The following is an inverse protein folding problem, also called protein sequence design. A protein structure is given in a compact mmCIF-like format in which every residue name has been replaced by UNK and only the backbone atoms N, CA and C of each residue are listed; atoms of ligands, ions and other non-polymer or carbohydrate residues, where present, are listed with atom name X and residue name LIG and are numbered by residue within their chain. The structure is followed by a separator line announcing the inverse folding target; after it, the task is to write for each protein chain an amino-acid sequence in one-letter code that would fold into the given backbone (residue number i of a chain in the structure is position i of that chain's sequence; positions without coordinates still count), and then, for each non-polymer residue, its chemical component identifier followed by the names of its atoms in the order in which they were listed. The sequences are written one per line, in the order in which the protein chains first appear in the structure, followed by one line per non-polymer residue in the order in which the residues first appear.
data_IF_801735739432
#
_entry.id   IF_801735739432
#
_cell.length_a   1.000
_cell.length_b   1.000
_cell.length_c   1.000
_cell.angle_alpha   90.00
_cell.angle_beta   90.00
_cell.angle_gamma   90.00
#
_symmetry.space_group_name_H-M   'P 1'
#
loop_
_entity.id
_entity.type
_entity.pdbx_description
1 polymer ?
#
# COMPACT_ATOMS: atom_id res chain seq x y z
N UNK A 1 10.95 -16.14 -24.36
CA UNK A 1 9.83 -14.53 -24.46
C UNK A 1 10.67 -14.14 -22.78
N UNK A 2 10.41 -12.56 -22.92
CA UNK A 2 10.76 -11.84 -22.04
C UNK A 2 8.95 -12.29 -21.25
N UNK A 3 9.35 -12.31 -19.72
CA UNK A 3 7.57 -12.17 -19.24
C UNK A 3 8.03 -10.31 -18.41
N UNK A 4 6.49 -10.10 -18.88
CA UNK A 4 6.65 -8.63 -18.86
C UNK A 4 5.85 -8.82 -17.25
N UNK A 5 6.94 -8.50 -16.39
CA UNK A 5 6.69 -8.13 -15.33
C UNK A 5 5.66 -7.17 -14.85
N UNK A 6 4.77 -7.66 -14.22
CA UNK A 6 3.28 -6.28 -14.46
C UNK A 6 3.90 -5.87 -12.66
N UNK A 7 3.15 -5.01 -12.56
CA UNK A 7 3.68 -4.11 -10.97
C UNK A 7 2.21 -3.81 -10.83
N UNK A 8 1.78 -3.90 -9.83
CA UNK A 8 0.34 -3.48 -8.92
C UNK A 8 0.76 -2.04 -7.65
N UNK A 9 0.59 -1.28 -7.97
CA UNK A 9 0.71 -0.08 -7.21
C UNK A 9 -0.81 0.12 -6.85
N UNK A 10 -1.03 -0.05 -5.17
CA UNK A 10 -1.90 -0.07 -4.66
C UNK A 10 -2.12 0.98 -3.43
N UNK A 11 -2.84 2.34 -3.79
CA UNK A 11 -3.09 3.26 -3.04
C UNK A 11 -4.69 3.68 -2.58
N UNK A 12 -4.84 4.33 -1.14
CA UNK A 12 -6.35 4.11 -0.54
C UNK A 12 -7.06 5.42 -1.13
N UNK A 13 -6.25 6.62 -1.87
CA UNK A 13 -7.28 7.87 -1.96
C UNK A 13 -6.70 7.96 -3.37
N UNK A 14 -7.90 8.71 -4.29
CA UNK A 14 -7.63 9.59 -5.71
C UNK A 14 -6.10 10.47 -5.27
N UNK A 15 -6.20 11.40 -4.31
CA UNK A 15 -5.56 11.93 -3.65
C UNK A 15 -3.85 11.57 -3.66
N UNK A 16 -3.62 10.32 -3.07
CA UNK A 16 -2.37 9.88 -3.43
C UNK A 16 -2.17 9.32 -4.90
N UNK A 17 -3.02 9.01 -5.58
CA UNK A 17 -2.89 8.19 -6.78
C UNK A 17 -2.82 9.20 -7.93
N UNK A 18 -3.55 10.48 -7.35
CA UNK A 18 -3.48 11.50 -8.62
C UNK A 18 -2.00 11.50 -9.36
N UNK A 19 -0.90 12.46 -8.58
CA UNK A 19 0.25 12.58 -9.24
C UNK A 19 0.81 11.34 -9.70
N UNK A 20 0.72 9.88 -9.60
CA UNK A 20 1.20 9.03 -10.46
C UNK A 20 0.33 8.63 -11.51
N UNK A 21 -0.91 8.56 -11.52
CA UNK A 21 -1.32 8.25 -12.66
C UNK A 21 -1.32 9.56 -13.88
N UNK A 22 -0.96 10.63 -13.34
CA UNK A 22 -0.51 11.65 -14.09
C UNK A 22 0.84 11.46 -14.87
N UNK A 23 1.94 11.43 -14.22
CA UNK A 23 3.17 10.78 -14.18
C UNK A 23 3.72 9.80 -15.07
N UNK A 24 3.10 8.70 -14.89
CA UNK A 24 3.13 7.37 -15.32
C UNK A 24 2.17 7.44 -16.61
N UNK A 25 1.34 8.01 -16.88
CA UNK A 25 0.49 8.15 -18.08
C UNK A 25 -0.24 6.53 -17.67
N UNK A 26 -1.42 6.75 -16.78
CA UNK A 26 -1.59 5.99 -16.83
C UNK A 26 -3.39 5.92 -17.60
N UNK A 27 -3.53 5.00 -17.87
CA UNK A 27 -5.37 5.27 -18.95
C UNK A 27 -6.34 4.67 -17.65
N UNK A 28 -7.29 5.36 -17.71
CA UNK A 28 -8.23 4.53 -16.69
C UNK A 28 -8.81 3.22 -17.59
N UNK A 29 -8.73 2.44 -17.21
CA UNK A 29 -9.82 1.35 -17.62
C UNK A 29 -11.16 1.02 -16.89
N UNK A 30 -11.22 0.97 -15.67
CA UNK A 30 -12.69 0.51 -14.72
C UNK A 30 -12.26 1.33 -13.37
N UNK A 31 -13.92 1.64 -13.62
CA UNK A 31 -14.25 2.55 -12.22
C UNK A 31 -14.64 1.59 -10.79
N UNK A 32 -15.00 0.26 -11.20
CA UNK A 32 -15.16 -0.63 -10.23
C UNK A 32 -15.31 -1.73 -10.44
N UNK A 33 -15.27 -2.96 -9.08
CA UNK A 33 -15.51 -2.24 -8.01
C UNK A 33 -14.60 -1.51 -7.61
N UNK A 34 -13.37 -1.08 -8.07
CA UNK A 34 -12.47 -0.12 -8.12
C UNK A 34 -11.43 0.25 -8.64
N UNK A 35 -11.15 1.64 -9.01
CA UNK A 35 -10.65 2.24 -9.96
C UNK A 35 -9.18 1.43 -10.45
N UNK A 36 -9.70 1.46 -11.59
CA UNK A 36 -8.04 0.67 -11.83
C UNK A 36 -7.64 1.64 -13.13
N UNK A 37 -6.46 2.32 -13.00
CA UNK A 37 -5.56 2.52 -14.23
C UNK A 37 -4.57 1.66 -14.65
N UNK A 38 -4.09 1.25 -15.93
CA UNK A 38 -3.11 0.96 -16.51
C UNK A 38 -2.19 1.33 -17.26
N UNK A 39 -1.09 1.48 -17.67
CA UNK A 39 -0.28 0.91 -18.83
C UNK A 39 0.16 -0.56 -19.01
N UNK A 40 1.20 -0.60 -20.43
CA UNK A 40 1.80 -1.85 -20.20
C UNK A 40 2.39 -2.29 -19.28
N UNK A 41 3.00 -2.06 -18.25
CA UNK A 41 3.76 -2.81 -17.57
C UNK A 41 3.16 -2.32 -15.79
N UNK A 42 2.42 -1.55 -15.75
CA UNK A 42 2.02 -0.78 -14.38
C UNK A 42 0.13 -1.14 -14.59
N UNK A 43 -0.39 -1.43 -12.88
CA UNK A 43 -1.56 -1.29 -13.14
C UNK A 43 -1.25 -0.49 -11.55
N UNK A 44 -2.28 0.95 -11.47
CA UNK A 44 -2.86 1.49 -10.13
C UNK A 44 -3.99 0.81 -10.00
N UNK A 45 -4.64 0.35 -8.58
CA UNK A 45 -5.59 0.31 -8.04
C UNK A 45 -5.83 1.29 -6.89
N UNK A 46 -6.83 1.95 -6.67
CA UNK A 46 -7.40 2.99 -5.80
C UNK A 46 -8.54 2.16 -4.83
N UNK A 47 -7.74 1.23 -4.05
CA UNK A 47 -8.49 0.20 -3.07
C UNK A 47 -9.68 1.24 -1.97
N UNK A 48 -9.77 2.48 -1.35
CA UNK A 48 -10.13 2.95 -0.49
C UNK A 48 -9.91 2.89 0.69
N UNK A 49 -9.88 3.66 1.56
CA UNK A 49 -9.27 3.68 3.15
C UNK A 49 -9.50 2.23 4.24
N UNK A 50 -8.78 2.18 4.35
CA UNK A 50 -8.97 0.75 5.80
C UNK A 50 -8.84 -0.33 5.23
N UNK A 51 -8.27 -1.26 6.36
CA UNK A 51 -7.43 -2.71 5.54
C UNK A 51 -8.38 -3.62 4.62
N UNK A 52 -10.01 -3.88 5.39
CA UNK A 52 -10.79 -4.44 4.38
C UNK A 52 -10.51 -4.05 3.05
N UNK A 53 -10.43 -2.49 2.55
CA UNK A 53 -10.73 -2.35 1.37
C UNK A 53 -10.02 -2.56 0.54
N UNK A 54 -8.26 -2.62 1.73
CA UNK A 54 -6.86 -2.10 0.83
C UNK A 54 -7.30 -4.08 0.56
N UNK A 55 -7.20 -4.96 1.32
CA UNK A 55 -7.06 -6.64 1.37
C UNK A 55 -8.17 -6.74 0.37
N UNK A 56 -9.33 -6.42 0.03
CA UNK A 56 -10.48 -6.86 -1.02
C UNK A 56 -9.86 -6.16 -2.14
N UNK A 57 -9.15 -5.24 -2.46
CA UNK A 57 -8.85 -4.38 -3.66
C UNK A 57 -7.90 -5.16 -4.13
N UNK A 58 -6.51 -5.57 -3.05
CA UNK A 58 -5.45 -6.25 -3.56
C UNK A 58 -5.84 -7.79 -3.77
N UNK A 59 -6.92 -8.65 -3.50
CA UNK A 59 -6.98 -9.72 -4.00
C UNK A 59 -7.82 -9.92 -5.54
N UNK A 60 -8.60 -8.56 -5.47
CA UNK A 60 -9.03 -8.67 -6.85
C UNK A 60 -8.34 -8.36 -7.85
N UNK A 61 -7.14 -7.89 -7.69
CA UNK A 61 -6.27 -6.98 -8.68
C UNK A 61 -5.20 -8.38 -8.52
N UNK A 62 -5.01 -9.18 -7.42
CA UNK A 62 -4.13 -10.33 -7.97
C UNK A 62 -4.95 -11.74 -8.88
N UNK A 63 -5.96 -11.63 -8.57
CA UNK A 63 -7.17 -12.75 -9.46
C UNK A 63 -7.17 -12.46 -11.05
N UNK A 64 -7.34 -11.07 -11.34
CA UNK A 64 -7.56 -10.25 -12.20
C UNK A 64 -6.48 -10.49 -13.49
N UNK A 65 -5.44 -10.33 -12.47
CA UNK A 65 -4.01 -8.91 -13.56
C UNK A 65 -3.20 -10.37 -13.36
N UNK A 66 -3.24 -11.05 -11.84
CA UNK A 66 -1.69 -11.44 -11.97
C UNK A 66 -0.43 -10.79 -12.18
N UNK A 67 -0.43 -9.87 -10.97
CA UNK A 67 0.89 -9.15 -11.05
C UNK A 67 1.89 -9.90 -10.72
N UNK A 68 3.26 -9.67 -11.05
CA UNK A 68 4.53 -10.00 -10.27
C UNK A 68 5.16 -9.44 -8.91
N UNK A 69 4.17 -8.42 -9.10
CA UNK A 69 4.73 -7.48 -7.65
C UNK A 69 3.81 -6.72 -7.53
N UNK A 70 3.32 -6.61 -6.31
CA UNK A 70 2.56 -5.58 -5.59
C UNK A 70 2.96 -4.80 -4.34
N UNK A 71 2.89 -3.55 -5.03
CA UNK A 71 3.38 -1.99 -3.88
C UNK A 71 2.81 -1.69 -3.16
N UNK A 72 2.21 -1.51 -1.94
CA UNK A 72 1.42 -0.26 -1.25
C UNK A 72 2.08 0.45 -1.08
N UNK A 73 1.53 2.20 -1.69
CA UNK A 73 1.86 3.28 -1.16
C UNK A 73 0.81 4.08 -0.40
N UNK A 74 1.32 4.67 0.14
CA UNK A 74 0.28 5.97 0.87
C UNK A 74 1.17 6.66 1.47
N UNK A 75 0.24 8.33 2.20
CA UNK A 75 1.00 8.14 3.36
C UNK A 75 1.05 8.29 4.75
N UNK A 76 1.44 8.40 5.75
CA UNK A 76 1.53 7.48 6.87
C UNK A 76 1.69 8.95 8.07
N UNK A 77 0.81 9.03 8.99
CA UNK A 77 1.37 9.85 10.70
C UNK A 77 2.43 9.14 11.43
N UNK A 78 3.72 10.25 12.00
CA UNK A 78 4.54 9.74 12.58
C UNK A 78 3.96 9.89 14.29
N UNK A 79 4.26 9.11 14.86
CA UNK A 79 4.28 8.73 16.09
C UNK A 79 5.20 9.62 17.18
N UNK A 80 6.51 10.20 16.63
CA UNK A 80 6.96 10.74 17.20
C UNK A 80 7.83 11.67 16.11
N UNK A 81 9.02 12.81 17.16
CA UNK A 81 9.26 13.54 15.92
C UNK A 81 10.76 13.40 15.36
N UNK A 82 10.65 12.11 15.47
CA UNK A 82 12.26 11.48 14.56
C UNK A 82 12.35 11.49 13.23
N UNK A 83 10.67 12.00 12.55
CA UNK A 83 10.58 11.77 11.11
C UNK A 83 10.34 13.25 10.85
N UNK A 84 10.70 13.43 9.58
CA UNK A 84 10.48 15.14 9.22
C UNK A 84 9.36 14.84 7.87
N UNK A 85 8.77 15.69 7.81
CA UNK A 85 7.41 16.00 6.89
C UNK A 85 7.60 15.88 5.40
N UNK A 86 7.16 14.76 4.82
CA UNK A 86 7.74 14.65 3.59
C UNK A 86 8.64 13.13 3.31
N UNK A 87 9.37 13.08 4.08
CA UNK A 87 10.34 11.66 4.01
C UNK A 87 9.45 10.49 3.77
N UNK A 88 10.06 9.83 2.97
CA UNK A 88 9.74 9.03 2.22
C UNK A 88 10.88 7.64 2.62
N UNK A 89 10.02 6.76 3.07
CA UNK A 89 10.32 5.62 3.66
C UNK A 89 10.09 4.19 3.28
N UNK A 90 11.07 3.17 2.90
CA UNK A 90 10.53 1.73 3.21
C UNK A 90 9.63 1.19 3.93
N UNK A 91 8.92 0.42 4.33
CA UNK A 91 8.59 0.27 5.57
C UNK A 91 8.63 -1.73 5.58
N UNK A 92 9.81 -1.89 6.42
CA UNK A 92 10.77 -3.34 6.42
C UNK A 92 9.94 -3.99 7.59
N UNK A 93 9.13 -3.78 8.35
CA UNK A 93 7.71 -3.80 9.14
C UNK A 93 6.54 -3.16 9.17
N UNK A 94 5.89 -4.15 9.13
CA UNK A 94 3.87 -3.64 9.56
C UNK A 94 3.54 -4.29 10.89
N UNK A 95 2.68 -3.83 11.84
CA UNK A 95 2.15 -3.98 12.83
C UNK A 95 0.62 -3.91 12.91
N UNK A 96 -0.21 -5.04 13.12
CA UNK A 96 -1.64 -5.00 13.19
C UNK A 96 -1.82 -5.03 14.75
N UNK A 97 -2.37 -3.58 15.27
CA UNK A 97 -2.90 -4.17 16.56
C UNK A 97 -4.26 -4.39 17.02
N UNK A 98 -5.60 -4.25 15.94
CA UNK A 98 -6.50 -4.36 15.84
C UNK A 98 -6.68 -5.61 16.38
N UNK A 99 -6.10 -6.51 15.48
CA UNK A 99 -6.16 -8.01 15.72
C UNK A 99 -4.46 -8.76 16.11
N UNK A 100 -5.10 -8.98 17.26
CA UNK A 100 -3.93 -9.24 17.96
C UNK A 100 -3.88 -10.57 18.03
N UNK A 101 -2.66 -11.78 17.96
CA UNK A 101 -2.82 -12.84 18.44
C UNK A 101 -3.45 -13.93 19.68
N UNK A 102 -4.06 -14.65 19.85
CA UNK A 102 -4.95 -14.90 20.47
C UNK A 102 -4.54 -15.18 21.73
N UNK A 103 -3.48 -15.74 21.69
CA UNK A 103 -2.48 -16.35 22.94
C UNK A 103 -1.69 -15.42 23.68
N UNK A 104 -1.13 -14.68 23.18
CA UNK A 104 0.60 -13.29 23.37
C UNK A 104 -0.57 -12.73 23.67
N UNK A 105 -1.65 -12.12 22.80
CA UNK A 105 -1.95 -10.40 22.62
C UNK A 105 -1.51 -9.72 21.91
N UNK A 106 0.20 -10.64 21.32
CA UNK A 106 0.92 -9.40 20.47
C UNK A 106 0.09 -9.07 19.25
N UNK A 107 0.47 -8.08 18.60
CA UNK A 107 0.14 -7.47 17.31
C UNK A 107 0.53 -8.56 15.90
N UNK A 108 -0.22 -8.74 15.22
CA UNK A 108 0.19 -9.25 13.49
C UNK A 108 1.30 -8.57 13.28
N UNK A 109 2.68 -9.46 12.86
CA UNK A 109 3.67 -8.59 12.36
C UNK A 109 3.34 -9.08 11.23
N UNK A 110 3.96 -8.53 10.25
CA UNK A 110 4.39 -8.79 8.42
C UNK A 110 5.57 -7.85 8.07
N UNK A 111 6.67 -8.82 7.36
CA UNK A 111 7.72 -8.01 6.91
C UNK A 111 7.57 -8.25 5.50
N UNK A 112 7.75 -6.99 5.04
CA UNK A 112 7.36 -6.87 3.08
C UNK A 112 8.94 -7.13 2.88
N UNK A 113 9.42 -7.02 1.72
CA UNK A 113 10.21 -7.09 0.80
C UNK A 113 10.54 -5.46 0.33
N UNK A 114 12.13 -5.35 0.65
CA UNK A 114 12.44 -3.56 0.43
C UNK A 114 13.32 -3.84 -0.39
N UNK A 115 13.60 -2.54 -1.44
CA UNK A 115 14.66 -2.11 -1.98
C UNK A 115 16.12 -1.63 -1.14
N UNK A 116 17.42 -2.06 -1.79
CA UNK A 116 18.75 -1.94 -0.47
C UNK A 116 18.63 -0.10 -1.24
N UNK A 117 19.57 0.36 -0.21
CA UNK A 117 19.39 1.53 -0.09
C UNK A 117 18.44 2.62 0.35
N UNK A 118 17.62 2.36 0.52
CA UNK A 118 16.45 3.31 1.13
C UNK A 118 15.92 3.15 2.14
N UNK A 119 15.98 4.50 3.22
CA UNK A 119 15.57 4.71 4.32
C UNK A 119 14.37 3.51 5.01
N UNK A 120 14.90 2.72 6.34
CA UNK A 120 13.47 2.21 6.40
C UNK A 120 12.57 2.79 7.77
N UNK A 121 10.86 2.59 7.10
CA UNK A 121 10.17 2.84 8.57
C UNK A 121 9.66 1.55 9.14
N UNK A 122 9.33 1.53 10.15
CA UNK A 122 7.89 0.39 10.46
C UNK A 122 6.74 0.86 10.79
N UNK A 123 5.57 0.83 10.04
CA UNK A 123 4.68 1.19 10.59
C UNK A 123 3.28 0.56 11.18
N UNK A 124 2.54 1.37 12.25
CA UNK A 124 1.79 0.47 12.46
C UNK A 124 0.38 0.47 11.97
N UNK A 125 -0.44 -0.24 11.75
CA UNK A 125 -2.19 -0.05 11.57
C UNK A 125 -2.73 -0.04 12.78
N UNK A 126 -4.12 0.82 12.83
CA UNK A 126 -4.74 0.54 13.76
C UNK A 126 -6.06 1.19 12.81
N UNK A 127 -7.14 0.47 13.51
CA UNK A 127 -8.73 1.14 12.80
C UNK A 127 -9.01 2.37 13.66
N UNK A 128 -7.96 2.87 15.06
CA UNK A 128 -7.90 4.10 15.94
C UNK A 128 -6.74 5.35 15.35
N UNK A 129 -6.77 6.47 15.44
CA UNK A 129 -5.92 6.96 15.79
C UNK A 129 -5.09 6.88 16.82
N UNK A 130 -3.37 6.87 16.35
CA UNK A 130 -2.63 6.99 17.86
C UNK A 130 -2.95 8.56 18.22
N UNK A 131 -3.21 8.84 19.84
CA UNK A 131 -3.05 9.99 19.92
C UNK A 131 -2.03 10.70 20.43
N UNK A 132 -1.18 11.85 20.27
CA UNK A 132 0.39 11.94 20.64
C UNK A 132 0.33 11.87 22.13
N UNK A 133 1.11 11.60 22.62
CA UNK A 133 1.45 11.39 24.12
C UNK A 133 1.46 12.90 24.82
#
# INVERSE_FOLDING_TARGET
MEKNHLILLLMATHLEAKPFILELSLIKEESEPFPVYKNKNLILVISGIGKANAAMACAYSCLKFAPSCVVNLGAAGATGSSYNLGEVFHINKTYEYDRPQFKTKAPHKHVPDVLKDFSCAKIATLDRAVLDP
#
